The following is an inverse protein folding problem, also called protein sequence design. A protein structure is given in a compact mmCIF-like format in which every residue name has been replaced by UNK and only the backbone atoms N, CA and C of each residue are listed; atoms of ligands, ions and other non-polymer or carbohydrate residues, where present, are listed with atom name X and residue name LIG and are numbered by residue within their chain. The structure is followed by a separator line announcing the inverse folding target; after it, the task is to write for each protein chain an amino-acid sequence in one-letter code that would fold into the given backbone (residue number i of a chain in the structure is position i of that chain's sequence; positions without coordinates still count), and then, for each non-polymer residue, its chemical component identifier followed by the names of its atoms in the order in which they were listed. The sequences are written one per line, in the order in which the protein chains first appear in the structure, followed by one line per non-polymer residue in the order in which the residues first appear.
data_IF_187329865814
#
_entry.id   IF_187329865814
#
_cell.length_a   1.000
_cell.length_b   1.000
_cell.length_c   1.000
_cell.angle_alpha   90.00
_cell.angle_beta   90.00
_cell.angle_gamma   90.00
#
_symmetry.space_group_name_H-M   'P 1'
#
loop_
_entity.id
_entity.type
_entity.pdbx_description
1 polymer ?
#
# COMPACT_ATOMS: atom_id res chain seq x y z
N UNK A 1 8.99 20.71 -24.10
CA UNK A 1 7.85 20.90 -23.02
C UNK A 1 8.04 21.88 -21.53
N UNK A 2 7.62 22.45 -21.43
CA UNK A 2 7.34 22.87 -20.23
C UNK A 2 6.22 21.94 -18.97
N UNK A 3 7.03 20.98 -18.04
CA UNK A 3 6.35 20.25 -17.41
C UNK A 3 6.29 20.82 -16.09
N UNK A 4 5.68 21.17 -15.10
CA UNK A 4 4.80 21.09 -13.79
C UNK A 4 4.51 19.86 -12.55
N UNK A 5 5.05 20.42 -11.70
CA UNK A 5 4.60 19.29 -10.48
C UNK A 5 3.24 19.61 -10.07
N UNK A 6 2.62 18.09 -9.91
CA UNK A 6 1.32 17.45 -9.99
C UNK A 6 0.56 17.32 -11.24
N UNK A 7 1.55 17.38 -12.59
CA UNK A 7 1.10 17.27 -14.13
C UNK A 7 1.03 15.60 -13.72
N UNK A 8 0.01 15.71 -15.18
CA UNK A 8 0.05 14.02 -15.11
C UNK A 8 0.79 13.62 -16.53
N UNK A 9 1.73 12.66 -16.22
CA UNK A 9 2.17 12.15 -17.86
C UNK A 9 2.74 10.69 -17.92
N UNK A 10 2.91 10.14 -18.62
CA UNK A 10 3.46 8.71 -19.39
C UNK A 10 4.77 9.14 -19.85
N UNK A 11 5.50 7.83 -20.24
CA UNK A 11 6.44 7.45 -20.40
C UNK A 11 6.86 6.95 -21.73
N UNK A 12 7.49 7.61 -22.82
CA UNK A 12 7.70 6.65 -23.93
C UNK A 12 8.35 5.85 -24.39
N UNK A 13 9.20 5.69 -23.68
CA UNK A 13 10.21 4.72 -23.64
C UNK A 13 9.62 2.90 -22.58
N UNK A 14 8.44 3.20 -22.47
CA UNK A 14 7.79 2.11 -21.62
C UNK A 14 6.09 2.39 -22.34
N UNK A 15 6.55 2.44 -23.97
CA UNK A 15 5.14 2.72 -24.68
C UNK A 15 3.91 3.37 -23.64
N UNK A 16 3.97 4.42 -22.97
CA UNK A 16 2.83 4.73 -22.36
C UNK A 16 1.96 4.11 -21.42
N UNK A 17 2.70 3.00 -21.04
CA UNK A 17 1.43 1.54 -19.97
C UNK A 17 1.31 1.91 -19.07
N UNK A 18 1.89 3.05 -18.08
CA UNK A 18 1.25 3.47 -17.04
C UNK A 18 1.33 5.29 -16.67
N UNK A 19 0.22 5.54 -15.88
CA UNK A 19 0.56 6.79 -15.96
C UNK A 19 0.75 7.41 -14.48
N UNK A 20 1.67 8.37 -14.33
CA UNK A 20 2.44 9.20 -13.61
C UNK A 20 2.05 10.82 -12.88
N UNK A 21 2.36 11.25 -11.88
CA UNK A 21 2.33 12.43 -11.49
C UNK A 21 3.82 12.72 -10.85
N UNK A 22 4.05 13.98 -11.46
CA UNK A 22 5.29 14.38 -11.29
C UNK A 22 5.37 14.95 -9.72
N UNK A 23 5.90 14.10 -9.45
CA UNK A 23 6.29 15.19 -7.76
C UNK A 23 7.38 15.82 -7.54
N UNK A 24 8.48 16.00 -8.44
CA UNK A 24 9.44 16.80 -8.51
C UNK A 24 10.23 17.08 -9.85
N UNK A 25 11.05 17.98 -10.03
CA UNK A 25 11.87 18.08 -10.83
C UNK A 25 13.25 18.60 -10.82
N UNK A 26 14.17 18.31 -10.85
CA UNK A 26 15.61 18.24 -10.97
C UNK A 26 16.09 18.54 -12.00
N UNK A 27 16.74 19.86 -12.81
CA UNK A 27 17.32 19.96 -13.81
C UNK A 27 16.35 19.67 -14.89
N UNK A 28 16.44 18.09 -15.82
CA UNK A 28 16.23 17.69 -16.74
C UNK A 28 15.67 16.40 -16.48
N UNK A 29 15.32 16.22 -14.95
CA UNK A 29 14.95 14.96 -14.40
C UNK A 29 13.63 14.88 -14.19
N UNK A 30 12.32 14.32 -14.26
CA UNK A 30 11.14 14.32 -13.47
C UNK A 30 11.17 13.22 -12.52
N UNK A 31 10.62 13.25 -11.42
CA UNK A 31 10.40 11.96 -10.09
C UNK A 31 9.00 12.14 -10.23
N UNK A 32 8.56 10.59 -10.67
CA UNK A 32 7.24 10.13 -10.95
C UNK A 32 6.86 9.27 -9.93
N UNK A 33 5.14 9.40 -9.84
CA UNK A 33 4.86 8.64 -8.74
C UNK A 33 3.45 8.02 -9.50
N UNK A 34 3.31 6.65 -9.36
CA UNK A 34 2.48 5.88 -9.98
C UNK A 34 0.93 6.60 -9.57
N UNK A 35 -0.31 6.46 -10.59
CA UNK A 35 -1.15 7.31 -10.42
C UNK A 35 -2.00 5.62 -9.17
N UNK A 36 -2.35 4.25 -10.26
CA UNK A 36 -2.90 3.56 -10.12
C UNK A 36 -2.36 2.71 -9.50
N UNK A 37 -0.86 2.66 -10.10
CA UNK A 37 0.30 1.14 -9.10
C UNK A 37 1.40 1.94 -8.20
N UNK A 38 1.54 1.36 -7.14
CA UNK A 38 2.40 2.14 -6.16
C UNK A 38 3.82 2.00 -6.81
N UNK A 39 4.40 2.92 -7.15
CA UNK A 39 5.43 2.70 -8.54
C UNK A 39 6.17 3.85 -8.74
N UNK A 40 7.39 4.26 -7.75
CA UNK A 40 8.21 5.76 -8.41
C UNK A 40 8.85 5.29 -9.04
N UNK A 41 9.68 6.31 -10.24
CA UNK A 41 10.80 6.22 -11.13
C UNK A 41 10.81 7.71 -11.55
N UNK A 42 12.18 7.85 -12.17
CA UNK A 42 12.33 8.94 -12.37
C UNK A 42 12.72 8.90 -14.00
N UNK A 43 12.57 10.13 -14.74
CA UNK A 43 12.71 9.98 -16.06
C UNK A 43 12.67 11.05 -16.48
N UNK A 44 13.94 11.47 -17.86
CA UNK A 44 14.45 12.19 -18.38
C UNK A 44 12.93 13.49 -19.02
N UNK A 45 12.63 15.00 -18.94
CA UNK A 45 11.40 15.57 -19.16
C UNK A 45 11.10 15.61 -20.84
N UNK A 46 12.14 14.22 -21.55
CA UNK A 46 12.18 14.65 -22.96
C UNK A 46 11.66 13.52 -23.34
N UNK A 47 11.35 12.39 -22.61
CA UNK A 47 10.62 11.27 -22.31
C UNK A 47 9.06 10.93 -22.14
N UNK A 48 8.74 12.32 -21.36
CA UNK A 48 7.53 12.15 -20.58
C UNK A 48 6.21 13.11 -21.77
N UNK A 49 5.07 12.09 -22.00
CA UNK A 49 3.81 13.13 -22.73
C UNK A 49 2.78 13.45 -21.69
N UNK A 50 2.89 14.53 -21.81
CA UNK A 50 1.62 14.87 -20.98
C UNK A 50 0.16 14.32 -21.09
N UNK A 51 -0.48 13.37 -20.17
CA UNK A 51 -1.62 12.84 -20.04
C UNK A 51 -2.81 13.88 -19.26
N UNK A 52 -4.19 13.43 -19.90
CA UNK A 52 -5.08 14.60 -19.09
C UNK A 52 -5.67 13.32 -18.49
N UNK A 53 -5.88 13.22 -16.78
CA UNK A 53 -6.85 12.03 -16.31
C UNK A 53 -8.54 12.85 -16.57
N UNK A 54 -8.96 11.95 -17.20
CA UNK A 54 -10.58 11.98 -16.67
C UNK A 54 -10.83 11.48 -15.51
N UNK A 55 -10.84 11.89 -14.58
CA UNK A 55 -11.44 11.56 -13.16
C UNK A 55 -12.36 10.43 -13.11
N UNK A 56 -12.35 9.38 -13.97
CA UNK A 56 -12.88 8.20 -13.90
C UNK A 56 -12.34 7.81 -12.31
N UNK A 57 -13.24 8.45 -11.33
CA UNK A 57 -13.54 7.64 -10.23
C UNK A 57 -13.86 5.72 -10.25
N UNK A 58 -12.48 5.05 -10.04
CA UNK A 58 -12.85 3.59 -9.97
C UNK A 58 -14.19 2.73 -9.49
N UNK A 59 -15.10 3.28 -10.28
CA UNK A 59 -16.39 2.95 -10.08
C UNK A 59 -16.49 1.43 -10.61
N UNK A 60 -16.03 1.32 -10.91
CA UNK A 60 -15.96 -0.16 -11.48
C UNK A 60 -15.81 -1.55 -9.76
N UNK A 61 -14.78 -1.56 -9.09
CA UNK A 61 -14.29 -2.09 -8.23
C UNK A 61 -15.49 -1.61 -6.98
N UNK A 62 -15.74 -0.20 -6.97
CA UNK A 62 -16.54 0.17 -6.06
C UNK A 62 -17.90 -0.41 -6.31
N UNK A 63 -18.95 -0.19 -7.08
CA UNK A 63 -19.99 -1.04 -7.90
C UNK A 63 -20.09 -2.32 -7.57
N UNK A 64 -19.14 -3.25 -7.71
CA UNK A 64 -18.88 -4.51 -7.10
C UNK A 64 -18.76 -4.74 -5.84
N UNK A 65 -18.11 -4.13 -4.66
CA UNK A 65 -18.46 -3.71 -3.79
C UNK A 65 -19.48 -2.96 -3.11
N UNK A 66 -20.50 -2.17 -3.28
CA UNK A 66 -21.60 -1.74 -3.22
C UNK A 66 -22.75 -2.18 -3.35
N UNK A 67 -22.23 -3.27 -4.06
CA UNK A 67 -23.14 -4.49 -4.41
C UNK A 67 -23.37 -5.43 -3.28
N UNK A 68 -22.04 -5.62 -2.52
CA UNK A 68 -22.10 -6.31 -1.58
C UNK A 68 -22.52 -5.87 -0.30
N UNK A 69 -22.13 -4.52 0.00
CA UNK A 69 -22.80 -3.25 0.95
C UNK A 69 -24.38 -3.60 1.23
N UNK A 70 -25.42 -3.56 -0.26
CA UNK A 70 -26.66 -3.86 -0.32
C UNK A 70 -27.10 -5.02 0.48
N UNK A 71 -26.39 -6.05 0.62
CA UNK A 71 -26.57 -7.29 1.68
C UNK A 71 -27.37 -6.69 2.91
N UNK A 72 -28.78 -7.35 3.02
CA UNK A 72 -29.37 -6.50 4.06
C UNK A 72 -28.93 -6.48 5.34
N UNK A 73 -28.54 -5.68 6.05
CA UNK A 73 -27.21 -6.08 7.20
C UNK A 73 -28.92 -5.48 8.61
N UNK A 74 -29.64 -5.54 8.04
CA UNK A 74 -30.86 -5.82 8.94
C UNK A 74 -31.36 -7.05 9.27
N UNK A 75 -30.95 -8.06 8.30
CA UNK A 75 -31.14 -9.84 8.58
C UNK A 75 -29.97 -10.33 9.66
N UNK A 76 -28.55 -9.33 9.82
CA UNK A 76 -27.35 -10.13 10.27
C UNK A 76 -26.57 -8.70 10.86
N UNK A 77 -26.80 -9.19 12.00
CA UNK A 77 -26.16 -7.87 13.23
C UNK A 77 -24.69 -8.17 13.18
N UNK A 78 -23.83 -7.84 11.19
CA UNK A 78 -22.64 -8.02 11.19
C UNK A 78 -21.73 -6.42 11.13
N UNK A 79 -21.33 -6.57 12.77
CA UNK A 79 -20.33 -5.46 12.84
C UNK A 79 -19.00 -5.89 11.70
N UNK A 80 -18.77 -4.66 10.68
CA UNK A 80 -16.96 -4.58 10.29
C UNK A 80 -16.39 -4.44 11.14
N UNK A 81 -15.35 -5.49 10.92
CA UNK A 81 -13.98 -5.48 11.83
C UNK A 81 -13.32 -4.42 11.56
N UNK A 82 -12.72 -3.76 12.61
CA UNK A 82 -11.43 -3.02 12.79
C UNK A 82 -10.43 -3.01 12.27
N UNK A 83 -10.07 -1.92 11.14
CA UNK A 83 -8.60 -1.97 10.73
C UNK A 83 -7.67 -0.84 11.43
N UNK A 84 -6.48 -1.55 11.54
CA UNK A 84 -5.33 -0.60 11.73
C UNK A 84 -4.60 -1.30 10.47
N UNK A 85 -3.78 0.26 9.37
CA UNK A 85 -3.03 0.13 8.20
C UNK A 85 -1.89 0.59 8.89
N UNK A 86 -0.87 0.15 9.06
CA UNK A 86 0.89 0.99 8.98
C UNK A 86 0.98 0.79 7.05
N UNK A 87 1.74 2.07 7.33
CA UNK A 87 2.17 2.47 5.64
C UNK A 87 3.38 3.28 6.17
N UNK A 88 4.47 3.16 5.05
CA UNK A 88 5.18 4.71 5.30
C UNK A 88 5.16 5.85 4.27
N UNK A 89 4.07 5.58 3.53
CA UNK A 89 3.56 6.30 2.61
C UNK A 89 2.31 6.87 2.53
N UNK A 90 2.63 8.41 2.91
CA UNK A 90 1.53 9.03 3.49
C UNK A 90 0.35 9.26 2.14
N UNK A 91 0.75 8.71 1.22
CA UNK A 91 -0.32 9.73 -0.25
C UNK A 91 -1.56 7.67 -0.32
N UNK A 92 -0.51 6.87 -0.14
CA UNK A 92 -1.37 5.46 0.26
C UNK A 92 -1.67 4.95 0.93
N UNK A 93 -1.27 5.39 2.00
CA UNK A 93 -1.79 5.32 3.60
C UNK A 93 -3.41 6.40 3.23
N UNK A 94 -3.50 7.47 3.15
CA UNK A 94 -4.34 7.84 3.15
C UNK A 94 -5.80 7.86 2.50
N UNK A 95 -5.07 7.12 0.75
CA UNK A 95 -6.03 6.53 -0.14
C UNK A 95 -6.85 5.61 0.39
N UNK A 96 -6.21 4.52 0.59
CA UNK A 96 -6.88 3.50 1.29
C UNK A 96 -7.55 3.67 3.08
N UNK A 97 -7.19 4.47 3.90
CA UNK A 97 -8.05 5.23 4.73
C UNK A 97 -9.37 5.79 4.38
N UNK A 98 -9.37 6.28 3.67
CA UNK A 98 -10.16 6.85 2.69
C UNK A 98 -11.39 5.75 1.96
N UNK A 99 -10.66 4.55 1.36
CA UNK A 99 -11.36 3.97 1.03
C UNK A 99 -11.86 3.23 2.21
N UNK A 100 -11.76 2.71 3.02
CA UNK A 100 -12.24 1.96 3.94
C UNK A 100 -13.70 3.12 4.71
N UNK A 101 -13.30 4.83 4.84
CA UNK A 101 -14.47 5.20 5.25
C UNK A 101 -15.35 5.34 4.33
N UNK A 102 -15.08 5.40 3.15
CA UNK A 102 -16.06 5.64 2.05
C UNK A 102 -17.16 3.93 2.32
N UNK A 103 -16.81 2.91 2.30
CA UNK A 103 -17.23 1.56 2.79
C UNK A 103 -17.76 1.70 4.21
N UNK A 104 -17.55 2.82 4.76
CA UNK A 104 -18.34 2.74 6.26
C UNK A 104 -17.57 1.77 7.14
N UNK A 105 -16.08 1.35 6.69
CA UNK A 105 -15.53 0.81 7.57
C UNK A 105 -14.52 1.90 8.90
N UNK A 106 -14.26 1.09 10.14
CA UNK A 106 -13.73 1.89 11.07
C UNK A 106 -12.61 1.54 10.97
N UNK A 107 -11.34 2.38 10.46
CA UNK A 107 -10.15 2.01 10.00
C UNK A 107 -9.22 3.26 10.68
N UNK A 108 -7.95 2.88 11.03
CA UNK A 108 -6.92 3.61 11.50
C UNK A 108 -5.67 3.63 10.36
N UNK A 109 -5.09 5.02 10.58
CA UNK A 109 -3.95 4.58 9.55
C UNK A 109 -2.90 4.96 9.93
N UNK A 110 -1.86 4.38 10.66
CA UNK A 110 0.09 4.54 11.32
C UNK A 110 0.71 4.94 10.09
N UNK A 111 1.21 6.20 9.92
CA UNK A 111 2.41 6.24 9.29
C UNK A 111 3.37 6.02 9.97
N UNK A 112 4.37 5.22 9.43
CA UNK A 112 5.36 4.79 10.25
C UNK A 112 6.62 4.28 8.91
N UNK A 113 7.53 4.03 9.27
CA UNK A 113 8.62 3.63 8.45
C UNK A 113 8.56 2.15 8.56
N UNK A 114 9.20 1.43 7.56
CA UNK A 114 9.04 -0.17 7.27
C UNK A 114 10.20 -0.66 8.86
N UNK A 115 10.83 -0.56 8.93
CA UNK A 115 11.67 -0.58 9.79
C UNK A 115 11.57 -0.25 11.59
N UNK A 116 10.59 0.78 11.79
CA UNK A 116 9.87 1.31 13.10
C UNK A 116 8.37 0.63 13.45
N UNK A 117 8.09 -0.35 12.39
CA UNK A 117 7.05 -1.07 12.33
C UNK A 117 6.95 -1.94 13.77
N UNK A 118 7.70 -2.63 13.91
CA UNK A 118 7.98 -3.82 15.16
C UNK A 118 7.73 -3.57 16.04
N UNK A 119 8.62 -2.08 15.95
CA UNK A 119 8.54 -0.90 17.65
C UNK A 119 7.43 -0.66 18.36
N UNK A 120 6.33 -0.16 16.86
CA UNK A 120 5.46 0.34 17.93
C UNK A 120 3.76 -0.22 17.33
N UNK A 121 4.15 -1.07 16.73
CA UNK A 121 3.03 -2.44 16.66
C UNK A 121 1.88 -3.25 17.57
N UNK A 122 3.05 -3.37 18.67
CA UNK A 122 2.57 -3.97 19.88
C UNK A 122 1.35 -2.89 20.68
N UNK A 123 1.82 -1.41 21.16
CA UNK A 123 0.97 -0.66 21.53
C UNK A 123 -0.21 -0.52 20.49
N UNK A 124 0.12 -0.68 19.58
CA UNK A 124 -1.20 -0.05 18.23
C UNK A 124 -1.65 -0.74 18.39
N UNK A 125 -1.78 -1.93 18.34
CA UNK A 125 -2.42 -3.21 18.90
C UNK A 125 -3.49 -3.20 20.00
N UNK A 126 -2.81 -2.55 20.94
CA UNK A 126 -3.26 -2.77 22.46
C UNK A 126 -4.35 -1.41 22.47
N UNK A 127 -4.09 -0.64 21.81
CA UNK A 127 -4.97 0.46 21.84
C UNK A 127 -5.74 0.49 21.07
N UNK A 128 -5.74 0.30 19.98
CA UNK A 128 -7.01 -0.01 18.84
C UNK A 128 -7.59 -1.13 18.88
N UNK A 129 -7.30 -2.43 19.15
CA UNK A 129 -7.94 -3.58 19.25
C UNK A 129 -8.74 -3.89 17.94
N UNK A 130 -7.12 -4.07 16.81
CA UNK A 130 -8.19 -4.23 15.20
C UNK A 130 -8.63 -5.62 15.22
N UNK A 131 -9.72 -6.03 14.33
CA UNK A 131 -9.94 -7.43 14.17
C UNK A 131 -9.07 -7.24 12.78
N UNK A 132 -8.85 -6.75 12.00
CA UNK A 132 -7.54 -6.71 10.82
C UNK A 132 -6.28 -5.56 10.83
N UNK A 133 -5.27 -6.40 10.76
CA UNK A 133 -4.06 -5.56 10.89
C UNK A 133 -3.61 -5.27 9.15
N UNK A 134 -3.55 -4.65 8.45
CA UNK A 134 -2.67 -4.20 7.59
C UNK A 134 -0.98 -3.94 7.47
N UNK A 135 -0.35 -4.43 7.06
CA UNK A 135 0.81 -3.96 6.88
C UNK A 135 1.59 -4.05 5.60
N UNK A 136 1.82 -2.86 5.37
CA UNK A 136 2.28 -2.41 3.75
C UNK A 136 3.48 -1.57 3.87
N UNK A 137 4.07 -1.15 2.79
CA UNK A 137 4.80 -0.61 3.26
C UNK A 137 5.86 -0.38 1.49
N UNK A 138 7.24 -0.06 1.62
CA UNK A 138 7.93 0.01 0.10
C UNK A 138 8.80 -1.66 0.63
N UNK A 139 9.17 -2.16 -0.55
CA UNK A 139 9.81 -3.50 -0.42
C UNK A 139 10.06 -3.79 -2.44
N UNK A 140 11.77 -4.30 -1.96
CA UNK A 140 12.07 -4.55 -3.30
C UNK A 140 13.41 -5.54 -3.37
N UNK A 141 13.42 -6.28 -4.35
CA UNK A 141 14.80 -6.81 -4.35
C UNK A 141 16.50 -5.87 -4.73
N UNK A 142 17.15 -5.74 -3.57
CA UNK A 142 18.39 -5.19 -3.63
C UNK A 142 19.03 -5.33 -5.05
N UNK A 143 19.54 -4.45 -4.99
CA UNK A 143 20.59 -4.21 -6.63
C UNK A 143 21.83 -5.38 -7.15
N UNK A 144 21.89 -5.96 -7.59
CA UNK A 144 22.69 -7.13 -7.42
C UNK A 144 22.76 -8.82 -6.95
N UNK A 145 21.36 -8.67 -6.07
CA UNK A 145 21.08 -10.09 -6.07
C UNK A 145 20.44 -10.78 -6.29
N UNK A 146 21.09 -12.19 -6.49
CA UNK A 146 20.72 -13.45 -7.03
C UNK A 146 20.08 -13.78 -7.09
N UNK A 147 19.84 -14.28 -6.28
CA UNK A 147 18.83 -15.38 -5.04
C UNK A 147 17.76 -14.92 -4.52
N UNK A 148 16.65 -14.91 -4.53
CA UNK A 148 15.66 -14.39 -5.07
C UNK A 148 14.46 -15.07 -3.71
N UNK A 149 15.27 -16.78 -3.22
CA UNK A 149 14.55 -17.18 -1.93
C UNK A 149 15.32 -16.62 -0.75
N UNK A 150 16.21 -15.81 -0.44
CA UNK A 150 17.34 -15.42 0.63
C UNK A 150 16.49 -14.11 1.36
N UNK A 151 15.88 -13.53 2.40
CA UNK A 151 14.79 -12.72 2.85
C UNK A 151 16.11 -11.24 3.29
N UNK A 152 16.99 -11.67 3.27
CA UNK A 152 18.66 -10.54 3.32
C UNK A 152 18.32 -9.78 1.64
N UNK A 153 18.41 -10.92 0.85
CA UNK A 153 18.20 -9.44 -0.51
C UNK A 153 16.97 -8.86 -0.80
N UNK A 154 16.22 -8.47 0.20
CA UNK A 154 15.06 -7.65 -0.13
C UNK A 154 15.12 -6.73 0.81
N UNK A 155 14.66 -5.47 0.46
CA UNK A 155 14.87 -3.84 1.65
C UNK A 155 14.44 -3.77 2.69
N UNK A 156 13.15 -4.68 2.95
CA UNK A 156 12.07 -4.95 3.70
C UNK A 156 11.74 -5.84 4.49
N UNK A 157 11.52 -6.97 3.83
CA UNK A 157 11.17 -8.12 3.92
C UNK A 157 10.99 -8.48 5.36
N UNK A 158 11.97 -8.84 5.89
CA UNK A 158 12.42 -8.56 7.17
C UNK A 158 11.56 -8.02 7.95
N UNK A 159 11.48 -6.46 7.64
CA UNK A 159 10.87 -5.48 8.72
C UNK A 159 9.60 -6.31 8.65
N UNK A 160 8.74 -6.66 7.67
CA UNK A 160 7.79 -6.97 7.64
C UNK A 160 7.18 -8.39 9.01
N UNK A 161 8.21 -9.53 8.23
CA UNK A 161 7.96 -10.43 9.05
C UNK A 161 8.31 -10.09 10.51
N UNK A 162 8.94 -9.24 11.09
CA UNK A 162 9.03 -9.05 12.39
C UNK A 162 8.05 -8.71 12.83
N UNK A 163 7.41 -7.46 11.82
CA UNK A 163 6.27 -6.75 12.41
C UNK A 163 4.59 -8.24 12.69
N UNK A 164 4.98 -9.02 11.63
CA UNK A 164 4.05 -9.83 11.67
C UNK A 164 3.91 -10.72 12.98
N UNK A 165 5.48 -11.06 13.20
CA UNK A 165 5.72 -11.90 14.37
C UNK A 165 5.28 -11.26 15.72
N UNK A 166 5.37 -9.84 15.71
CA UNK A 166 4.86 -9.56 16.93
C UNK A 166 3.04 -9.37 17.15
N UNK A 167 2.78 -8.85 15.95
CA UNK A 167 1.28 -9.12 15.72
C UNK A 167 0.74 -10.21 16.28
N UNK A 168 1.26 -11.72 16.01
CA UNK A 168 1.19 -13.18 16.19
C UNK A 168 1.73 -13.44 17.86
N UNK A 169 2.19 -12.92 18.28
CA UNK A 169 2.74 -12.59 19.59
C UNK A 169 1.31 -11.72 20.10
N UNK A 170 1.10 -10.81 20.15
CA UNK A 170 0.22 -10.07 20.23
C UNK A 170 -1.21 -10.92 20.89
N UNK A 171 -1.63 -11.63 19.13
CA UNK A 171 -2.77 -12.73 19.29
C UNK A 171 -2.53 -13.73 18.42
N UNK A 172 -2.69 -14.78 18.52
CA UNK A 172 -2.07 -16.17 18.17
C UNK A 172 -3.49 -16.63 17.33
N UNK A 173 -4.48 -16.36 17.71
CA UNK A 173 -5.97 -16.61 17.04
C UNK A 173 -5.76 -16.52 15.49
N UNK A 174 -5.67 -16.69 15.03
CA UNK A 174 -5.72 -16.05 13.12
C UNK A 174 -7.56 -15.30 13.28
N UNK A 175 -8.37 -16.17 13.73
CA UNK A 175 -10.01 -15.90 13.53
C UNK A 175 -10.40 -14.82 14.26
N UNK A 176 -9.44 -14.43 15.44
CA UNK A 176 -9.62 -12.83 16.13
C UNK A 176 -8.88 -11.97 15.61
N UNK A 177 -7.92 -11.97 14.84
CA UNK A 177 -6.82 -11.14 14.09
C UNK A 177 -6.04 -11.34 12.64
N UNK A 178 -6.87 -10.68 12.13
CA UNK A 178 -6.05 -11.20 10.33
C UNK A 178 -5.41 -10.18 10.05
N UNK A 179 -4.27 -10.52 9.80
CA UNK A 179 -2.91 -10.25 9.31
C UNK A 179 -2.85 -10.33 7.61
N UNK A 180 -2.83 -8.71 7.23
CA UNK A 180 -2.73 -8.66 5.95
C UNK A 180 -1.21 -7.73 5.62
N UNK A 181 -0.57 -8.73 4.84
CA UNK A 181 1.08 -7.97 4.89
C UNK A 181 1.47 -8.41 3.39
N UNK A 182 2.18 -7.09 3.08
CA UNK A 182 3.21 -7.08 2.00
C UNK A 182 3.22 -5.51 1.21
N UNK A 183 4.24 -6.09 0.41
CA UNK A 183 4.81 -4.26 -0.89
C UNK A 183 4.54 -5.10 -2.31
N UNK A 184 5.09 -4.69 -2.72
CA UNK A 184 4.96 -4.68 -4.77
C UNK A 184 6.29 -5.94 -5.19
N UNK A 185 7.52 -6.29 -4.41
CA UNK A 185 8.51 -7.45 -4.49
C UNK A 185 8.68 -7.72 -2.80
N UNK A 186 7.80 -7.60 -2.25
CA UNK A 186 8.19 -8.44 -1.05
C UNK A 186 8.64 -9.94 -1.45
N UNK A 187 9.19 -11.02 -0.35
CA UNK A 187 9.64 -12.50 -0.21
C UNK A 187 8.33 -12.56 0.23
N UNK A 188 7.24 -12.94 -0.48
CA UNK A 188 5.84 -13.53 0.32
C UNK A 188 6.40 -15.10 0.92
N UNK A 189 7.02 -15.91 0.34
CA UNK A 189 7.62 -17.27 0.99
C UNK A 189 7.73 -17.25 1.92
N UNK A 190 8.33 -16.16 2.56
CA UNK A 190 8.74 -15.55 4.50
C UNK A 190 7.54 -15.31 4.64
N UNK A 191 6.88 -14.47 4.15
CA UNK A 191 5.66 -13.61 5.02
C UNK A 191 4.52 -14.43 4.78
N UNK A 192 4.32 -15.89 4.06
CA UNK A 192 3.33 -16.60 4.19
C UNK A 192 3.21 -17.57 5.56
N UNK A 193 4.61 -18.03 5.60
CA UNK A 193 5.36 -18.58 6.68
C UNK A 193 4.35 -18.02 8.07
N UNK A 194 4.59 -17.25 8.58
CA UNK A 194 4.44 -16.32 9.42
C UNK A 194 3.05 -15.60 9.69
N UNK A 195 2.31 -15.56 8.88
CA UNK A 195 0.91 -15.23 8.58
C UNK A 195 0.14 -16.12 9.63
#
# INVERSE_FOLDING_TARGET
MNFKLGEYVTRESYNNDLVFQIIDIEDDIAYLRGVDVRLYADSELDDLNKVTIKKETDRTDIEKVESLISLDRNEYFYLPGKIVQFDSDKFYLDRCIKFYKDMHLEAYGIKVKENEIEEVITETLEKYKPDIVVITGHDFLKKHAKDKTKIENYQNSENFVNAIKKARIYEKNQDKLIIISGACQSNYEELIYML
#
